data_IF_554164829945
#
_entry.id   IF_554164829945
#
_cell.length_a   1.000
_cell.length_b   1.000
_cell.length_c   1.000
_cell.angle_alpha   90.00
_cell.angle_beta   90.00
_cell.angle_gamma   90.00
#
_symmetry.space_group_name_H-M   'P 1'
#
loop_
_entity.id
_entity.type
_entity.pdbx_description
1 polymer ?
#
# COMPACT_ATOMS: atom_id res chain seq x y z
N UNK A 1 45.68 5.69 8.36
CA UNK A 1 45.66 7.07 7.92
C UNK A 1 44.86 7.18 6.36
N UNK A 2 45.65 6.30 5.59
CA UNK A 2 45.05 6.27 4.40
C UNK A 2 43.94 5.54 3.85
N UNK A 3 43.90 4.75 4.66
CA UNK A 3 42.12 3.95 4.74
C UNK A 3 41.07 4.72 4.89
N UNK A 4 42.00 5.24 6.14
CA UNK A 4 40.73 6.47 7.02
C UNK A 4 40.24 7.21 5.82
N UNK A 5 40.75 8.08 5.38
CA UNK A 5 40.69 9.02 4.26
C UNK A 5 40.15 8.83 3.38
N UNK A 6 40.30 7.55 2.25
CA UNK A 6 39.60 7.40 1.73
C UNK A 6 37.61 7.13 1.39
N UNK A 7 37.52 5.87 3.02
CA UNK A 7 36.16 5.99 3.23
C UNK A 7 35.60 7.44 4.06
N UNK A 8 36.26 8.14 4.49
CA UNK A 8 35.75 9.54 4.43
C UNK A 8 35.13 10.20 2.87
N UNK A 9 36.40 10.31 1.84
CA UNK A 9 35.80 10.82 0.98
C UNK A 9 34.66 10.52 0.55
N UNK A 10 34.79 8.92 0.57
CA UNK A 10 33.53 8.06 -0.29
C UNK A 10 32.62 8.32 0.85
N UNK A 11 32.44 8.57 2.11
CA UNK A 11 31.16 8.92 2.47
C UNK A 11 30.65 10.82 1.97
N UNK A 12 31.50 11.30 1.92
CA UNK A 12 30.95 12.28 1.63
C UNK A 12 30.88 12.53 -0.01
N UNK A 13 31.57 12.06 -0.70
CA UNK A 13 31.05 12.09 -2.08
C UNK A 13 29.29 11.21 -2.03
N UNK A 14 29.42 10.25 -1.80
CA UNK A 14 28.05 9.20 -1.26
C UNK A 14 26.91 10.16 -0.78
N UNK A 15 27.07 11.14 0.27
CA UNK A 15 26.14 11.96 0.97
C UNK A 15 26.32 13.47 -0.14
N UNK A 16 26.78 13.48 -0.72
CA UNK A 16 26.25 14.68 -1.88
C UNK A 16 26.18 14.26 -3.03
N UNK A 17 25.76 12.94 -3.98
CA UNK A 17 25.14 12.24 -4.30
C UNK A 17 23.78 12.06 -4.14
N UNK A 18 23.76 11.64 -2.59
CA UNK A 18 22.15 11.34 -2.11
C UNK A 18 21.14 12.81 -2.07
N UNK A 19 21.80 13.56 -1.79
CA UNK A 19 21.20 15.29 -1.59
C UNK A 19 21.11 15.78 -3.14
N UNK A 20 21.99 15.45 -4.06
CA UNK A 20 21.98 16.05 -5.41
C UNK A 20 20.36 14.50 -5.66
N UNK A 21 20.36 13.85 -5.85
CA UNK A 21 19.26 13.13 -5.96
C UNK A 21 18.06 13.23 -5.13
N UNK A 22 18.12 14.03 -3.83
CA UNK A 22 17.23 14.24 -3.31
C UNK A 22 16.74 15.70 -3.52
N UNK A 23 17.51 16.62 -3.95
CA UNK A 23 17.13 17.84 -4.41
C UNK A 23 16.33 18.19 -5.79
N UNK A 24 16.88 16.70 -6.62
CA UNK A 24 16.49 16.36 -7.77
C UNK A 24 15.18 15.90 -7.92
N UNK A 25 14.33 15.21 -6.82
CA UNK A 25 13.00 14.46 -6.61
C UNK A 25 12.17 15.27 -5.76
N UNK A 26 12.54 16.55 -5.34
CA UNK A 26 11.72 17.70 -4.94
C UNK A 26 11.31 18.36 -6.31
N UNK A 27 11.64 18.09 -7.20
CA UNK A 27 10.43 18.66 -8.38
C UNK A 27 9.57 18.99 -8.63
N UNK A 28 8.50 20.03 -8.16
CA UNK A 28 7.34 20.38 -8.47
C UNK A 28 6.88 20.25 -9.96
N UNK A 29 5.60 19.68 -10.00
CA UNK A 29 5.24 19.04 -11.35
C UNK A 29 3.56 19.77 -11.26
N UNK A 30 3.12 20.85 -12.41
CA UNK A 30 1.97 21.59 -12.11
C UNK A 30 1.25 20.89 -13.82
N UNK A 31 -0.39 20.89 -13.24
CA UNK A 31 -1.59 20.67 -14.03
C UNK A 31 -1.19 21.78 -14.83
N UNK A 32 -2.12 21.45 -15.77
CA UNK A 32 -3.00 22.72 -17.05
C UNK A 32 -3.82 23.99 -16.32
N UNK A 33 -4.26 23.58 -15.00
CA UNK A 33 -4.88 24.31 -13.63
C UNK A 33 -4.46 24.87 -13.20
N UNK A 34 -2.60 25.12 -13.10
CA UNK A 34 -2.15 25.79 -12.36
C UNK A 34 -1.57 25.04 -10.83
N UNK A 35 -2.25 23.88 -11.16
CA UNK A 35 -1.93 23.14 -9.21
C UNK A 35 -0.91 22.16 -9.33
N UNK A 36 0.05 22.14 -8.23
CA UNK A 36 0.72 21.25 -7.97
C UNK A 36 0.17 19.33 -7.84
N UNK A 37 0.97 18.84 -8.71
CA UNK A 37 0.31 17.32 -9.02
C UNK A 37 2.16 16.31 -8.88
N UNK A 38 1.88 15.42 -7.96
CA UNK A 38 2.60 14.33 -7.74
C UNK A 38 3.70 13.80 -8.45
N UNK A 39 3.40 14.04 -9.83
CA UNK A 39 4.27 13.36 -10.76
C UNK A 39 4.63 14.35 -12.53
N UNK A 40 5.03 13.85 -13.07
CA UNK A 40 5.40 14.86 -14.41
C UNK A 40 4.04 14.30 -15.54
N UNK A 41 3.94 14.89 -16.29
CA UNK A 41 2.90 14.21 -17.32
C UNK A 41 3.60 13.57 -17.93
N UNK A 42 4.81 13.36 -18.09
CA UNK A 42 5.54 12.12 -18.95
C UNK A 42 5.34 11.03 -18.03
N UNK A 43 5.42 10.62 -16.69
CA UNK A 43 5.42 9.61 -16.02
C UNK A 43 3.83 8.98 -15.93
N UNK A 44 2.54 9.94 -16.09
CA UNK A 44 1.35 9.82 -15.85
C UNK A 44 1.06 8.73 -17.42
N UNK A 45 1.27 9.64 -18.46
CA UNK A 45 1.46 9.02 -20.02
C UNK A 45 2.01 7.45 -19.90
N UNK A 46 3.58 7.97 -19.19
CA UNK A 46 4.11 6.03 -19.76
C UNK A 46 3.56 5.25 -18.98
N UNK A 47 2.86 5.73 -17.46
CA UNK A 47 1.47 4.36 -17.08
C UNK A 47 0.77 3.92 -17.80
N UNK A 48 0.01 5.30 -18.33
CA UNK A 48 -1.03 5.43 -19.27
C UNK A 48 -0.88 3.98 -20.44
N UNK A 49 0.14 4.08 -21.17
CA UNK A 49 0.75 3.76 -22.09
C UNK A 49 1.16 1.96 -21.63
N UNK A 50 1.40 2.16 -20.51
CA UNK A 50 2.04 0.64 -20.08
C UNK A 50 0.61 0.02 -19.81
N UNK A 51 -0.65 0.00 -19.52
CA UNK A 51 -1.69 -0.04 -19.41
C UNK A 51 -2.24 -1.12 -20.36
N UNK A 52 -2.14 0.62 -21.62
CA UNK A 52 -3.16 0.03 -22.67
C UNK A 52 -2.05 -0.96 -23.47
N UNK A 53 -0.95 -1.38 -23.55
CA UNK A 53 0.18 -2.62 -23.79
C UNK A 53 -1.03 -3.40 -23.59
N UNK A 54 -0.80 -3.91 -22.05
CA UNK A 54 -1.44 -4.93 -21.34
C UNK A 54 -3.03 -4.91 -21.75
N UNK A 55 -3.84 -4.06 -21.74
CA UNK A 55 -5.26 -4.19 -22.75
C UNK A 55 -5.23 -4.84 -23.38
N UNK A 56 -4.03 -4.45 -24.80
CA UNK A 56 -3.85 -5.23 -26.17
C UNK A 56 -4.12 -7.08 -25.65
N UNK A 57 -2.89 -6.94 -25.22
CA UNK A 57 -2.53 -8.54 -24.73
C UNK A 57 -3.92 -9.42 -24.23
N UNK A 58 -4.72 -8.55 -23.68
CA UNK A 58 -6.00 -8.89 -23.16
C UNK A 58 -7.55 -8.85 -24.29
N UNK A 59 -6.98 -8.61 -25.42
CA UNK A 59 -8.13 -7.93 -26.41
C UNK A 59 -8.96 -7.20 -25.25
N UNK A 60 -8.62 -5.95 -24.90
CA UNK A 60 -9.45 -5.04 -24.52
C UNK A 60 -9.53 -4.13 -24.73
N UNK A 61 -10.26 -3.04 -25.55
CA UNK A 61 -10.44 -1.87 -26.42
C UNK A 61 -10.93 -0.42 -25.24
N UNK A 62 -11.71 -1.08 -24.13
CA UNK A 62 -11.69 0.22 -23.02
C UNK A 62 -11.82 -0.69 -21.91
N UNK A 63 -10.80 0.43 -20.96
CA UNK A 63 -11.06 -0.10 -19.40
C UNK A 63 -11.75 0.64 -18.45
N UNK A 64 -12.35 0.04 -17.51
CA UNK A 64 -13.47 0.79 -16.71
C UNK A 64 -12.29 0.60 -15.47
N UNK A 65 -12.32 1.50 -14.66
CA UNK A 65 -11.39 1.65 -13.05
C UNK A 65 -12.34 1.79 -12.18
N UNK A 66 -11.90 0.89 -11.67
CA UNK A 66 -13.25 1.13 -10.10
C UNK A 66 -12.25 1.57 -8.90
N UNK A 67 -11.15 0.33 -8.59
CA UNK A 67 -10.44 0.93 -7.71
C UNK A 67 -9.80 2.28 -7.73
N UNK A 68 -9.62 2.76 -6.42
CA UNK A 68 -9.16 4.40 -6.26
C UNK A 68 -8.03 4.27 -6.15
N UNK A 69 -7.00 3.46 -6.04
CA UNK A 69 -5.75 3.11 -6.03
C UNK A 69 -5.28 3.03 -7.24
N UNK A 70 -5.68 2.41 -8.40
CA UNK A 70 -5.67 2.63 -9.88
C UNK A 70 -5.71 3.75 -10.25
N UNK A 71 -6.92 3.93 -10.03
CA UNK A 71 -7.47 5.58 -10.22
C UNK A 71 -6.33 6.74 -9.93
N UNK A 72 -5.78 6.79 -8.99
CA UNK A 72 -4.70 7.39 -8.41
C UNK A 72 -3.75 7.15 -9.23
N UNK A 73 -3.13 6.36 -8.94
CA UNK A 73 -1.97 5.48 -10.01
C UNK A 73 -1.74 6.56 -11.11
N UNK A 74 -3.40 6.22 -12.31
CA UNK A 74 -3.44 6.88 -13.57
C UNK A 74 -3.26 8.02 -13.75
N UNK A 75 -3.86 8.63 -13.24
CA UNK A 75 -4.47 9.98 -13.12
C UNK A 75 -3.98 11.18 -11.84
N UNK A 76 -3.51 10.67 -10.94
CA UNK A 76 -3.02 11.36 -9.61
C UNK A 76 -4.64 11.84 -9.01
N UNK A 77 -5.28 11.87 -9.45
CA UNK A 77 -6.80 11.65 -8.91
C UNK A 77 -6.50 11.25 -7.47
N UNK A 78 -7.06 12.60 -6.10
CA UNK A 78 -7.04 12.04 -4.79
C UNK A 78 -8.28 12.60 -4.15
N UNK A 79 -9.01 12.48 -4.43
CA UNK A 79 -10.72 12.61 -3.55
C UNK A 79 -10.97 11.01 -2.48
N UNK A 80 -11.71 12.15 -1.79
CA UNK A 80 -11.91 10.88 -0.49
C UNK A 80 -13.31 10.69 -1.24
N UNK A 81 -13.89 10.76 -2.35
CA UNK A 81 -15.70 10.60 -2.20
C UNK A 81 -15.88 9.36 -3.02
N UNK A 82 -15.16 8.42 -2.98
CA UNK A 82 -15.55 6.73 -3.74
C UNK A 82 -16.52 6.29 -2.81
N UNK A 83 -16.63 6.61 -1.76
CA UNK A 83 -18.52 6.13 -1.29
C UNK A 83 -19.53 6.27 -2.52
N UNK A 84 -19.55 7.66 -3.39
CA UNK A 84 -20.37 7.49 -4.43
C UNK A 84 -19.60 7.04 -6.04
N UNK A 85 -20.00 6.41 -6.64
CA UNK A 85 -19.43 5.86 -8.45
C UNK A 85 -18.34 6.81 -8.65
N UNK A 86 -17.23 6.66 -8.96
CA UNK A 86 -16.69 7.32 -9.86
C UNK A 86 -15.69 6.53 -10.13
N UNK A 87 -15.03 6.68 -11.53
CA UNK A 87 -13.66 5.65 -12.54
C UNK A 87 -13.15 6.67 -13.18
N UNK A 88 -12.18 5.52 -13.85
CA UNK A 88 -11.59 6.18 -14.74
C UNK A 88 -11.75 5.53 -16.03
N UNK A 89 -12.02 5.83 -17.14
CA UNK A 89 -12.20 5.08 -18.49
C UNK A 89 -10.50 5.37 -19.11
N UNK A 90 -10.06 4.12 -19.36
CA UNK A 90 -8.75 4.03 -20.65
C UNK A 90 -9.50 3.61 -21.30
N UNK A 91 -9.30 4.35 -22.25
CA UNK A 91 -9.15 3.98 -24.21
C UNK A 91 -8.27 3.98 -25.21
N UNK A 92 -7.93 2.64 -25.68
CA UNK A 92 -6.86 2.52 -26.82
C UNK A 92 -6.27 3.90 -27.62
N UNK A 93 -7.46 4.28 -28.53
CA UNK A 93 -6.69 5.53 -29.03
C UNK A 93 -6.67 6.89 -28.16
N UNK A 94 -7.59 7.08 -27.47
CA UNK A 94 -7.44 8.13 -26.32
C UNK A 94 -6.28 8.57 -25.92
N UNK A 95 -5.40 9.64 -26.22
CA UNK A 95 -4.18 10.20 -25.79
C UNK A 95 -4.01 10.19 -24.04
N UNK A 96 -5.66 10.30 -23.08
CA UNK A 96 -5.21 10.69 -21.92
C UNK A 96 -6.26 9.78 -21.16
N UNK A 97 -6.82 9.37 -19.91
CA UNK A 97 -7.85 8.72 -19.31
C UNK A 97 -9.01 9.21 -19.51
N UNK A 98 -10.19 9.24 -18.65
CA UNK A 98 -10.92 9.95 -18.43
C UNK A 98 -11.57 9.69 -16.81
N UNK A 99 -11.75 10.91 -16.40
CA UNK A 99 -12.06 10.56 -14.84
C UNK A 99 -13.50 11.06 -15.28
N UNK A 100 -14.62 9.92 -14.43
CA UNK A 100 -15.79 10.42 -14.08
C UNK A 100 -16.02 10.08 -12.99
N UNK A 101 -17.12 11.19 -12.57
CA UNK A 101 -17.85 10.99 -11.10
C UNK A 101 -18.69 12.31 -10.48
N UNK A 102 -18.60 12.63 -9.67
CA UNK A 102 -20.27 13.41 -9.15
C UNK A 102 -19.62 14.82 -9.53
N UNK A 103 -20.48 16.05 -10.12
CA UNK A 103 -20.27 16.96 -10.12
C UNK A 103 -19.63 17.97 -9.58
N UNK A 104 -20.02 17.65 -8.04
CA UNK A 104 -19.14 18.58 -7.05
C UNK A 104 -17.85 18.22 -6.73
N UNK A 105 -17.35 16.56 -7.17
CA UNK A 105 -16.36 16.25 -6.77
C UNK A 105 -15.43 16.43 -8.07
N UNK A 106 -16.00 16.93 -9.02
CA UNK A 106 -15.30 17.53 -10.55
C UNK A 106 -13.90 18.48 -10.29
N UNK A 107 -14.70 19.42 -9.14
CA UNK A 107 -12.69 20.33 -8.98
C UNK A 107 -12.25 20.06 -7.80
N UNK A 108 -12.18 18.39 -7.69
CA UNK A 108 -10.77 18.50 -6.58
C UNK A 108 -10.13 17.05 -7.54
N UNK A 109 -10.69 16.61 -9.02
CA UNK A 109 -9.99 16.27 -9.71
C UNK A 109 -9.39 17.45 -11.12
N UNK A 110 -9.81 18.51 -10.88
CA UNK A 110 -9.04 19.85 -11.41
C UNK A 110 -8.19 19.97 -10.75
N UNK A 111 -7.47 20.25 -9.04
CA UNK A 111 -6.49 20.09 -8.10
C UNK A 111 -5.40 19.19 -8.48
N UNK A 112 -6.14 17.96 -8.31
CA UNK A 112 -5.25 16.90 -8.37
C UNK A 112 -4.84 16.21 -9.15
N UNK A 113 -5.21 15.93 -10.27
CA UNK A 113 -5.02 15.22 -11.43
C UNK A 113 -4.70 16.13 -12.63
N UNK A 114 -3.67 15.32 -13.63
CA UNK A 114 -2.59 15.88 -14.45
C UNK A 114 -3.75 15.72 -15.87
N UNK A 115 -4.75 15.14 -15.87
CA UNK A 115 -5.91 15.14 -17.54
C UNK A 115 -6.21 16.41 -17.71
N UNK A 116 -6.59 16.27 -18.97
CA UNK A 116 -7.22 17.74 -19.45
C UNK A 116 -8.38 18.23 -19.19
N UNK A 117 -9.12 19.40 -19.21
CA UNK A 117 -10.39 19.66 -18.60
C UNK A 117 -11.75 18.80 -19.54
N UNK A 118 -11.42 18.76 -20.89
CA UNK A 118 -12.06 17.70 -21.30
C UNK A 118 -12.00 16.06 -21.35
N UNK A 119 -11.52 16.05 -20.27
CA UNK A 119 -11.12 14.41 -19.61
C UNK A 119 -11.57 14.21 -18.21
N UNK A 120 -12.41 15.36 -18.24
CA UNK A 120 -12.98 15.58 -16.87
C UNK A 120 -14.59 15.68 -17.05
N UNK A 121 -15.32 14.56 -16.53
CA UNK A 121 -16.47 14.29 -17.39
C UNK A 121 -17.40 14.00 -15.72
N UNK A 122 -17.89 15.48 -15.41
CA UNK A 122 -19.14 14.83 -14.27
C UNK A 122 -20.82 14.48 -14.78
N UNK A 123 -20.95 13.72 -13.76
CA UNK A 123 -22.65 13.45 -13.30
C UNK A 123 -23.04 14.57 -12.65
N UNK A 124 -24.30 14.43 -13.26
CA UNK A 124 -24.98 15.66 -12.02
C UNK A 124 -25.67 14.69 -10.96
N UNK A 125 -26.00 15.87 -10.14
CA UNK A 125 -25.80 15.60 -8.54
C UNK A 125 -27.39 14.59 -8.27
N UNK A 126 -28.02 14.52 -9.45
CA UNK A 126 -29.57 13.36 -9.75
C UNK A 126 -29.07 12.33 -9.36
N UNK A 127 -27.95 11.83 -10.02
CA UNK A 127 -27.98 10.14 -9.91
C UNK A 127 -27.26 9.79 -8.39
N UNK A 128 -27.19 10.86 -7.64
CA UNK A 128 -26.35 10.09 -6.36
C UNK A 128 -27.29 9.78 -5.49
N UNK A 129 -27.52 8.55 -4.74
CA UNK A 129 -28.78 8.11 -3.83
C UNK A 129 -30.18 8.20 -4.39
N UNK A 130 -29.90 8.34 -5.73
CA UNK A 130 -31.47 8.26 -6.53
C UNK A 130 -32.22 6.84 -6.73
N UNK A 131 -33.51 6.81 -6.75
CA UNK A 131 -34.54 5.32 -6.95
C UNK A 131 -34.20 5.07 -8.25
N UNK A 132 -34.73 6.02 -8.81
CA UNK A 132 -34.65 5.99 -10.39
C UNK A 132 -33.41 6.04 -11.32
N UNK A 133 -32.49 6.81 -10.94
CA UNK A 133 -31.41 7.05 -11.80
C UNK A 133 -29.91 6.43 -10.90
N UNK A 134 -29.01 6.05 -11.91
CA UNK A 134 -28.16 5.59 -11.24
C UNK A 134 -26.71 6.05 -12.01
N UNK A 135 -25.72 6.09 -11.16
CA UNK A 135 -24.10 6.61 -12.12
C UNK A 135 -23.79 5.95 -13.40
N UNK A 136 -23.92 4.82 -13.32
CA UNK A 136 -23.99 3.65 -14.76
C UNK A 136 -24.84 3.61 -15.78
N UNK A 137 -25.97 4.79 -15.61
CA UNK A 137 -26.63 4.87 -16.89
C UNK A 137 -26.05 5.97 -17.23
N UNK A 138 -25.31 6.91 -16.69
CA UNK A 138 -24.85 8.61 -17.13
C UNK A 138 -23.43 7.72 -17.72
N UNK A 139 -23.03 6.93 -17.29
CA UNK A 139 -21.62 6.35 -18.04
C UNK A 139 -21.69 5.63 -19.10
N UNK A 140 -22.80 4.92 -19.23
CA UNK A 140 -23.53 3.81 -20.70
C UNK A 140 -23.98 4.85 -21.65
N UNK A 141 -24.35 6.11 -21.27
CA UNK A 141 -24.36 6.84 -22.23
C UNK A 141 -23.52 7.56 -22.64
N UNK A 142 -22.64 7.99 -21.75
CA UNK A 142 -21.66 8.38 -22.33
C UNK A 142 -20.64 7.65 -23.20
N UNK A 143 -20.36 6.38 -22.97
CA UNK A 143 -19.64 5.19 -23.69
C UNK A 143 -20.46 5.62 -24.91
N UNK A 144 -21.82 5.11 -25.40
CA UNK A 144 -22.61 5.33 -26.16
C UNK A 144 -22.37 6.56 -27.05
N UNK A 145 -21.98 7.80 -26.98
CA UNK A 145 -22.00 9.09 -27.41
C UNK A 145 -20.53 8.74 -28.17
N UNK A 146 -19.61 8.44 -27.02
CA UNK A 146 -18.31 8.39 -27.45
C UNK A 146 -18.19 6.86 -28.99
N UNK A 147 -19.37 6.17 -29.35
CA UNK A 147 -19.64 4.67 -30.03
C UNK A 147 -18.62 4.18 -29.55
N UNK A 148 -18.38 3.79 -28.00
CA UNK A 148 -17.78 2.20 -27.66
C UNK A 148 -18.32 1.17 -27.48
N UNK A 149 -19.88 1.67 -27.63
CA UNK A 149 -20.92 0.64 -26.78
C UNK A 149 -20.51 -1.00 -27.56
N UNK A 150 -19.70 -1.08 -28.65
CA UNK A 150 -19.38 -2.21 -29.17
C UNK A 150 -18.19 -2.62 -28.90
N UNK A 151 -17.17 -2.46 -28.14
CA UNK A 151 -16.17 -2.90 -27.76
C UNK A 151 -16.15 -3.27 -26.55
N UNK A 152 -15.17 -4.41 -26.36
CA UNK A 152 -14.23 -5.14 -25.79
C UNK A 152 -14.58 -4.27 -24.14
N UNK A 153 -15.21 -4.38 -23.28
CA UNK A 153 -14.66 -3.59 -21.98
C UNK A 153 -14.30 -4.18 -20.86
N UNK A 154 -13.00 -4.09 -20.34
CA UNK A 154 -12.21 -4.29 -19.13
C UNK A 154 -12.85 -4.03 -18.02
N UNK A 155 -13.35 -4.71 -16.83
CA UNK A 155 -14.06 -4.09 -15.56
C UNK A 155 -13.60 -4.99 -14.37
N UNK A 156 -12.96 -3.98 -13.31
CA UNK A 156 -12.15 -4.95 -12.37
C UNK A 156 -13.28 -5.54 -11.78
N UNK A 157 -13.90 -6.50 -12.11
CA UNK A 157 -14.93 -7.63 -11.55
C UNK A 157 -14.98 -7.90 -9.88
N UNK A 158 -13.32 -8.25 -9.42
CA UNK A 158 -13.24 -8.42 -7.80
C UNK A 158 -13.01 -7.24 -6.73
N UNK A 159 -13.15 -6.23 -7.59
CA UNK A 159 -12.74 -4.54 -6.90
C UNK A 159 -14.20 -4.36 -5.77
N UNK A 160 -13.26 -4.04 -4.73
CA UNK A 160 -14.39 -3.41 -3.30
C UNK A 160 -15.14 -2.73 -4.06
N UNK A 161 -14.88 -1.90 -4.81
CA UNK A 161 -15.91 -0.40 -5.16
C UNK A 161 -16.59 -1.15 -6.28
N UNK A 162 -16.22 -1.87 -7.46
CA UNK A 162 -16.82 -2.65 -8.27
C UNK A 162 -18.21 -3.29 -7.96
N UNK A 163 -19.40 -2.64 -7.64
CA UNK A 163 -20.97 -3.59 -7.35
C UNK A 163 -21.31 -4.34 -8.31
N UNK A 164 -22.08 -5.25 -7.78
CA UNK A 164 -22.92 -6.32 -8.98
C UNK A 164 -24.09 -5.48 -9.29
N UNK A 165 -24.91 -4.44 -8.58
CA UNK A 165 -25.21 -3.18 -9.40
C UNK A 165 -24.73 -2.40 -10.15
N UNK A 166 -23.88 -1.96 -10.17
CA UNK A 166 -22.76 -1.31 -11.66
C UNK A 166 -22.87 -2.43 -12.61
N UNK A 167 -22.23 -3.50 -12.69
CA UNK A 167 -22.50 -4.84 -13.66
C UNK A 167 -23.32 -4.97 -14.31
N UNK A 168 -25.09 -5.05 -13.59
CA UNK A 168 -25.72 -5.42 -14.12
C UNK A 168 -26.31 -4.09 -14.92
N UNK A 169 -26.33 -2.82 -14.38
CA UNK A 169 -26.45 -1.82 -15.13
C UNK A 169 -25.88 -1.62 -16.31
N UNK A 170 -24.47 -1.59 -16.39
CA UNK A 170 -23.72 -1.64 -17.56
C UNK A 170 -23.84 -2.62 -18.65
N UNK A 171 -24.38 -3.60 -17.77
CA UNK A 171 -24.54 -4.61 -19.40
C UNK A 171 -26.67 -4.88 -19.46
N UNK A 172 -27.05 -4.57 -19.17
CA UNK A 172 -28.36 -4.18 -19.69
C UNK A 172 -28.73 -2.97 -20.57
N UNK A 173 -27.36 -1.90 -20.24
CA UNK A 173 -28.00 -0.68 -21.21
C UNK A 173 -26.75 -0.93 -22.28
N UNK A 174 -25.67 -1.62 -22.18
CA UNK A 174 -24.79 -1.94 -23.71
C UNK A 174 -24.66 -3.23 -23.59
N UNK A 175 -25.70 -3.52 -24.39
CA UNK A 175 -26.20 -5.14 -24.65
C UNK A 175 -24.78 -5.70 -26.09
N UNK A 176 -24.08 -4.70 -27.05
CA UNK A 176 -23.61 -4.73 -27.84
C UNK A 176 -22.10 -5.00 -27.30
N UNK A 177 -21.76 -4.83 -25.78
CA UNK A 177 -20.61 -4.55 -25.66
C UNK A 177 -19.97 -5.81 -24.79
N UNK A 178 -18.86 -6.56 -24.97
CA UNK A 178 -18.01 -8.09 -24.38
C UNK A 178 -17.65 -7.54 -23.46
N UNK A 179 -18.29 -7.86 -22.30
CA UNK A 179 -17.64 -6.90 -20.26
C UNK A 179 -16.29 -8.67 -20.46
N UNK A 180 -15.26 -8.48 -20.31
CA UNK A 180 -14.36 -8.92 -19.76
C UNK A 180 -13.96 -8.37 -18.30
N UNK A 181 -13.46 -9.51 -17.49
CA UNK A 181 -12.68 -9.01 -16.22
C UNK A 181 -11.11 -8.98 -16.51
N UNK A 182 -10.59 -7.92 -15.88
CA UNK A 182 -9.54 -6.94 -16.28
C UNK A 182 -9.18 -6.74 -14.40
N UNK A 183 -9.78 -7.84 -13.62
CA UNK A 183 -8.95 -7.67 -11.70
C UNK A 183 -7.52 -7.76 -12.17
N UNK A 184 -6.47 -6.85 -10.83
CA UNK A 184 -5.30 -6.61 -11.18
C UNK A 184 -4.59 -5.85 -12.48
N UNK A 185 -5.12 -5.95 -13.32
CA UNK A 185 -4.25 -5.18 -14.74
C UNK A 185 -3.22 -4.62 -14.46
N UNK A 186 -3.84 -3.54 -13.68
CA UNK A 186 -3.54 -2.18 -13.39
C UNK A 186 -2.49 -2.39 -12.00
N UNK A 187 -3.11 -3.18 -11.08
CA UNK A 187 -2.14 -3.90 -10.06
C UNK A 187 -0.69 -4.23 -10.37
N UNK A 188 -0.51 -5.34 -11.17
CA UNK A 188 0.40 -6.20 -11.68
C UNK A 188 1.33 -5.08 -12.26
N UNK A 189 1.26 -3.80 -13.00
CA UNK A 189 1.73 -2.55 -13.69
C UNK A 189 2.16 -2.14 -12.41
N UNK A 190 1.89 -1.55 -11.39
CA UNK A 190 2.45 -0.34 -10.30
C UNK A 190 3.18 -1.35 -9.37
N UNK A 191 3.22 -2.70 -9.21
CA UNK A 191 4.07 -3.58 -8.61
C UNK A 191 5.56 -3.14 -8.30
N UNK A 192 5.88 -2.64 -9.87
CA UNK A 192 7.15 -1.83 -9.91
C UNK A 192 7.51 -0.33 -10.22
N UNK A 193 7.80 0.20 -8.87
CA UNK A 193 7.83 1.55 -8.56
C UNK A 193 8.69 1.94 -9.03
N UNK A 194 8.06 3.41 -9.73
CA UNK A 194 9.12 4.48 -10.32
C UNK A 194 10.15 4.82 -9.39
N UNK A 195 11.35 5.73 -9.24
CA UNK A 195 12.18 6.12 -8.53
C UNK A 195 11.61 7.28 -7.33
N UNK A 196 10.68 8.00 -7.89
CA UNK A 196 9.51 8.44 -7.32
C UNK A 196 8.54 8.35 -6.17
N UNK A 197 7.92 7.05 -7.14
CA UNK A 197 7.15 6.44 -5.94
C UNK A 197 7.96 5.82 -4.85
N UNK A 198 9.14 5.13 -4.94
CA UNK A 198 9.97 4.87 -3.64
C UNK A 198 10.67 5.93 -2.96
N UNK A 199 10.66 7.21 -3.65
CA UNK A 199 11.09 8.33 -2.37
C UNK A 199 9.70 8.47 -1.62
N UNK A 200 8.58 8.63 -1.62
CA UNK A 200 7.51 8.54 -1.34
C UNK A 200 7.14 7.10 -0.60
N UNK A 201 7.96 6.26 -0.42
CA UNK A 201 7.88 5.07 0.37
C UNK A 201 8.77 5.37 1.39
N UNK A 202 9.78 5.77 0.94
CA UNK A 202 10.98 5.68 2.17
C UNK A 202 10.79 7.37 2.92
N UNK A 203 9.54 8.03 2.68
CA UNK A 203 9.17 9.09 3.61
C UNK A 203 7.88 8.29 4.47
N UNK A 204 7.32 7.58 4.04
CA UNK A 204 6.21 7.02 4.79
C UNK A 204 7.11 5.88 5.64
N UNK A 205 7.73 5.34 5.42
CA UNK A 205 8.80 4.04 6.15
C UNK A 205 9.30 4.90 7.10
N UNK A 206 9.85 6.60 7.44
CA UNK A 206 9.84 7.55 8.56
C UNK A 206 9.18 7.29 9.30
N UNK A 207 7.84 7.72 9.12
CA UNK A 207 6.49 8.41 9.18
C UNK A 207 6.32 6.59 10.40
N UNK A 208 6.37 5.75 9.84
CA UNK A 208 5.96 4.54 10.50
C UNK A 208 7.28 4.28 11.75
N UNK A 209 8.51 4.25 10.99
CA UNK A 209 9.50 4.09 12.39
C UNK A 209 9.30 5.33 13.71
N UNK A 210 9.22 6.36 13.48
CA UNK A 210 8.63 7.09 14.08
C UNK A 210 7.39 7.06 15.13
N UNK A 211 6.18 6.50 14.54
CA UNK A 211 4.80 6.40 14.56
C UNK A 211 5.42 5.40 15.30
N UNK A 212 5.78 4.13 15.01
CA UNK A 212 6.21 2.71 15.79
C UNK A 212 7.13 3.41 17.52
N UNK A 213 7.94 3.86 17.11
CA UNK A 213 8.94 4.62 18.31
C UNK A 213 7.92 5.24 19.54
N UNK A 214 6.80 5.96 19.13
CA UNK A 214 6.70 6.73 19.95
C UNK A 214 4.97 6.33 20.98
N UNK A 215 4.82 5.35 19.58
CA UNK A 215 3.28 4.16 20.37
C UNK A 215 3.87 3.37 21.46
N UNK A 216 5.30 2.46 21.30
CA UNK A 216 5.64 1.49 22.06
C UNK A 216 6.20 2.54 23.30
N UNK A 217 7.05 4.01 22.81
CA UNK A 217 7.13 4.60 24.35
C UNK A 217 5.55 5.08 25.57
N UNK A 218 4.78 5.06 24.48
CA UNK A 218 3.34 5.48 25.24
C UNK A 218 2.98 4.42 26.13
N UNK A 219 2.91 3.30 25.30
CA UNK A 219 2.53 1.96 26.07
C UNK A 219 3.21 1.63 27.74
N UNK A 220 2.26 2.02 29.08
CA UNK A 220 2.58 1.71 29.98
C UNK A 220 1.65 0.57 30.87
N UNK A 221 2.06 0.00 31.83
CA UNK A 221 0.95 -0.36 32.50
C UNK A 221 -0.09 0.65 33.24
N UNK A 222 -1.54 0.31 33.10
CA UNK A 222 -1.91 1.12 33.62
C UNK A 222 -2.86 2.19 32.24
N UNK A 223 -2.37 2.36 31.46
CA UNK A 223 -2.47 3.05 30.00
C UNK A 223 -3.81 2.46 29.08
N UNK A 224 -4.63 2.82 28.87
CA UNK A 224 -5.42 2.72 27.86
C UNK A 224 -5.06 2.27 26.44
N UNK A 225 -5.18 1.07 26.25
CA UNK A 225 -4.83 0.81 24.94
C UNK A 225 -5.49 2.09 23.72
N UNK A 226 -6.68 2.51 23.86
CA UNK A 226 -6.76 3.70 22.97
C UNK A 226 -5.92 5.15 23.14
N UNK A 227 -5.44 5.45 23.95
CA UNK A 227 -4.15 6.35 24.68
C UNK A 227 -3.03 6.09 23.43
N UNK A 228 -2.66 5.22 23.37
CA UNK A 228 -1.63 4.24 22.92
C UNK A 228 -1.77 4.52 21.62
N UNK A 229 -3.16 4.32 20.97
CA UNK A 229 -3.32 4.60 19.14
C UNK A 229 -3.78 6.12 18.75
N UNK A 230 -3.87 6.89 20.12
CA UNK A 230 -4.01 8.28 20.04
C UNK A 230 -2.82 9.09 19.45
N UNK A 231 -1.66 8.17 20.35
CA UNK A 231 -0.24 8.79 20.06
C UNK A 231 0.15 8.48 19.03
N UNK A 232 -0.56 7.46 18.21
CA UNK A 232 0.15 6.77 16.97
C UNK A 232 -0.46 7.81 15.70
N UNK A 233 -1.96 7.70 15.99
CA UNK A 233 -2.55 8.53 14.93
C UNK A 233 -2.19 9.55 14.89
N UNK A 234 -1.76 10.73 16.20
CA UNK A 234 -0.95 11.98 16.44
C UNK A 234 0.14 11.87 15.27
N UNK A 235 1.05 11.23 14.79
CA UNK A 235 2.47 10.94 14.43
C UNK A 235 2.01 10.04 12.97
N UNK A 236 1.22 9.29 12.71
CA UNK A 236 0.82 8.84 11.57
C UNK A 236 0.35 10.67 10.92
N UNK A 237 -0.42 10.93 11.22
CA UNK A 237 -1.01 11.99 10.46
C UNK A 237 -0.01 13.57 10.50
N UNK A 238 0.59 14.11 11.64
CA UNK A 238 1.73 14.90 12.20
C UNK A 238 2.88 14.95 11.03
N UNK A 239 3.40 13.28 11.44
CA UNK A 239 4.57 13.13 10.36
C UNK A 239 5.81 13.37 11.09
N UNK A 240 6.82 13.74 10.43
CA UNK A 240 8.09 14.35 11.04
C UNK A 240 8.19 15.55 11.24
N UNK A 241 9.71 15.89 11.95
CA UNK A 241 9.89 17.45 11.46
C UNK A 241 9.74 18.06 10.16
N UNK A 242 9.90 17.17 8.97
CA UNK A 242 10.56 18.15 8.14
C UNK A 242 9.02 16.96 6.80
N UNK A 243 8.22 16.14 7.23
CA UNK A 243 7.44 15.81 6.59
C UNK A 243 6.21 14.96 7.31
N UNK A 244 5.20 16.02 6.20
CA UNK A 244 3.29 15.51 6.95
C UNK A 244 3.32 14.03 6.64
N UNK A 245 2.37 13.11 7.12
CA UNK A 245 1.74 12.09 6.88
C UNK A 245 0.81 12.41 5.91
N UNK A 246 0.11 11.21 5.67
CA UNK A 246 -1.24 11.11 4.49
C UNK A 246 -2.47 10.34 5.54
N UNK A 247 -3.71 10.30 5.75
CA UNK A 247 -4.38 9.64 6.60
C UNK A 247 -4.04 7.80 5.79
N UNK A 248 -4.18 6.89 6.89
CA UNK A 248 -3.27 5.68 6.15
C UNK A 248 -5.26 5.10 5.54
N UNK A 249 -5.15 3.93 4.81
CA UNK A 249 -5.83 3.60 4.88
C UNK A 249 -6.68 2.16 5.40
N UNK A 250 -6.66 1.89 6.35
CA UNK A 250 -6.90 1.30 7.47
C UNK A 250 -6.77 1.60 8.79
N UNK A 251 -7.23 1.51 9.82
CA UNK A 251 -7.25 1.61 11.14
C UNK A 251 -6.14 0.50 11.40
N UNK A 252 -5.09 1.28 12.30
CA UNK A 252 -4.14 0.21 13.05
C UNK A 252 -4.53 -1.11 13.76
N UNK A 253 -3.95 -2.39 13.53
CA UNK A 253 -4.36 -3.53 14.59
C UNK A 253 -3.70 -3.63 15.40
N UNK A 254 -4.37 -3.65 17.03
CA UNK A 254 -3.77 -3.96 18.01
C UNK A 254 -4.70 -4.30 19.00
N UNK A 255 -3.71 -5.47 19.31
CA UNK A 255 -4.30 -6.33 20.69
C UNK A 255 -3.35 -6.89 21.86
N UNK A 256 -4.12 -7.29 22.71
CA UNK A 256 -3.55 -7.41 24.20
C UNK A 256 -3.72 -8.98 24.68
N UNK A 257 -2.57 -9.53 24.98
CA UNK A 257 -3.16 -10.67 25.58
C UNK A 257 -3.44 -11.49 24.67
N UNK A 258 -3.98 -12.80 25.10
CA UNK A 258 -4.86 -13.59 24.37
C UNK A 258 -5.39 -13.13 23.28
N UNK A 259 -5.74 -12.10 22.95
CA UNK A 259 -6.16 -11.59 21.73
C UNK A 259 -4.87 -11.40 20.83
N UNK A 260 -4.08 -11.07 20.88
CA UNK A 260 -2.49 -11.28 19.99
C UNK A 260 -2.70 -12.36 19.34
N UNK A 261 -3.39 -13.87 19.32
CA UNK A 261 -3.28 -14.44 18.82
C UNK A 261 -4.27 -14.81 17.08
N UNK A 262 -5.47 -13.79 17.17
CA UNK A 262 -6.45 -13.53 16.27
C UNK A 262 -5.30 -11.74 15.68
N UNK A 263 -5.15 -12.28 14.49
CA UNK A 263 -4.65 -11.21 13.82
C UNK A 263 -5.17 -9.76 13.33
N UNK A 264 -6.37 -10.05 13.29
CA UNK A 264 -7.32 -9.05 12.61
C UNK A 264 -8.08 -8.62 13.22
N UNK A 265 -7.68 -8.49 15.09
CA UNK A 265 -8.65 -7.55 16.06
C UNK A 265 -8.49 -5.99 16.13
N UNK A 266 -9.24 -5.48 16.75
CA UNK A 266 -8.62 -3.70 16.87
C UNK A 266 -8.84 -3.03 18.66
N UNK A 267 -7.76 -2.45 18.94
CA UNK A 267 -7.65 -2.03 20.10
C UNK A 267 -8.74 -1.73 20.63
N UNK A 268 -8.88 -1.50 21.85
CA UNK A 268 -10.28 -1.33 23.04
C UNK A 268 -9.61 -0.22 24.00
N UNK A 269 -11.07 0.57 24.76
CA UNK A 269 -10.47 1.37 26.15
C UNK A 269 -9.93 0.63 27.14
N UNK A 270 -9.72 -0.74 27.42
CA UNK A 270 -8.77 -1.25 28.39
C UNK A 270 -7.50 -1.01 28.47
N UNK A 271 -7.23 -0.88 29.83
CA UNK A 271 -5.99 -0.68 30.39
C UNK A 271 -5.09 -1.56 30.18
N UNK A 272 -3.72 -1.11 29.62
CA UNK A 272 -2.48 -2.58 29.66
C UNK A 272 -2.66 -2.89 31.14
N UNK A 273 -2.25 -4.24 31.32
CA UNK A 273 -1.93 -5.04 32.49
C UNK A 273 -0.50 -5.85 32.57
N UNK A 274 -0.18 -5.65 33.25
CA UNK A 274 1.71 -6.39 33.50
C UNK A 274 0.97 -8.01 33.03
N UNK A 275 2.40 -8.49 32.60
CA UNK A 275 2.55 -9.77 32.07
C UNK A 275 1.98 -10.14 30.45
N UNK A 276 1.42 -8.78 30.07
CA UNK A 276 0.69 -9.32 28.25
C UNK A 276 1.80 -8.95 27.71
N UNK A 277 1.06 -9.09 26.51
CA UNK A 277 2.06 -8.84 25.21
C UNK A 277 0.56 -7.87 24.49
N UNK A 278 1.52 -6.44 23.62
CA UNK A 278 0.84 -5.56 23.29
C UNK A 278 1.28 -5.73 21.70
N UNK A 279 0.26 -6.10 21.12
CA UNK A 279 0.82 -5.86 19.57
C UNK A 279 0.43 -5.20 18.82
N UNK A 280 1.29 -4.01 18.18
CA UNK A 280 1.14 -3.02 16.70
C UNK A 280 1.15 -3.11 15.42
N UNK A 281 0.59 -3.21 14.64
CA UNK A 281 0.81 -3.31 13.13
C UNK A 281 0.47 -1.62 12.54
N UNK A 282 0.88 -1.23 11.86
CA UNK A 282 0.72 0.69 11.65
C UNK A 282 1.09 0.79 10.11
N UNK A 283 0.94 1.53 9.53
CA UNK A 283 1.38 1.89 7.77
C UNK A 283 1.70 3.65 8.34
N UNK A 284 3.02 3.99 8.18
CA UNK A 284 3.20 5.35 7.56
C UNK A 284 2.77 5.35 5.99
N UNK A 285 2.27 6.53 5.89
CA UNK A 285 1.82 7.07 4.94
C UNK A 285 2.04 8.42 3.94
N UNK A 286 2.72 8.40 3.15
CA UNK A 286 2.83 9.48 1.97
C UNK A 286 2.29 9.65 0.61
N UNK A 287 1.53 10.94 0.35
CA UNK A 287 0.94 10.66 -0.82
C UNK A 287 0.36 9.17 -1.07
N UNK A 288 -0.22 8.64 -0.47
CA UNK A 288 -1.44 7.26 -0.81
C UNK A 288 -0.30 6.08 -0.33
N UNK A 289 1.16 6.73 -0.61
CA UNK A 289 2.16 5.49 -0.19
C UNK A 289 2.36 4.68 0.75
N UNK A 290 2.17 3.24 0.85
CA UNK A 290 2.18 2.81 2.56
C UNK A 290 3.56 2.32 2.67
N UNK A 291 3.77 2.06 3.68
CA UNK A 291 4.74 1.63 4.48
C UNK A 291 4.22 1.21 5.99
N UNK A 292 3.91 -0.26 5.95
CA UNK A 292 3.50 -0.81 7.06
C UNK A 292 4.89 -1.41 7.65
N UNK A 293 4.92 -1.76 9.30
CA UNK A 293 5.23 -1.97 10.45
C UNK A 293 4.33 -2.42 11.42
N UNK A 294 4.93 -3.89 11.51
CA UNK A 294 4.77 -4.63 13.11
C UNK A 294 5.83 -4.95 14.27
N UNK A 295 5.55 -4.48 15.48
CA UNK A 295 6.43 -4.79 16.24
C UNK A 295 5.16 -5.19 17.54
N UNK A 296 5.78 -5.21 18.95
CA UNK A 296 5.34 -6.28 19.94
C UNK A 296 6.00 -5.54 21.05
N UNK A 297 5.85 -5.44 22.60
CA UNK A 297 5.71 -5.05 23.52
C UNK A 297 5.38 -5.97 24.30
N UNK A 298 6.23 -6.64 25.46
CA UNK A 298 5.71 -7.04 26.71
C UNK A 298 5.35 -5.98 27.75
N UNK A 299 4.53 -6.18 28.61
CA UNK A 299 4.57 -5.37 29.62
C UNK A 299 4.83 -6.09 30.95
N UNK A 300 5.95 -5.81 30.66
CA UNK A 300 6.65 -6.12 32.07
C UNK A 300 8.60 -6.62 31.36
N UNK A 301 9.41 -7.79 31.98
CA UNK A 301 10.29 -8.57 31.43
C UNK A 301 9.85 -9.45 31.20
N UNK A 302 10.26 -9.62 29.41
CA UNK A 302 10.22 -10.88 28.37
C UNK A 302 10.64 -12.26 29.62
N UNK A 303 9.62 -13.27 29.61
CA UNK A 303 10.00 -14.51 29.97
C UNK A 303 10.78 -15.51 28.87
N UNK A 304 11.77 -16.03 29.68
CA UNK A 304 12.78 -16.56 27.96
C UNK A 304 12.04 -17.88 26.89
N UNK A 305 10.97 -18.42 27.69
CA UNK A 305 10.44 -19.29 26.45
C UNK A 305 9.57 -18.07 25.68
N UNK A 306 9.10 -16.78 25.47
CA UNK A 306 8.30 -15.76 24.81
C UNK A 306 9.49 -15.54 24.27
N UNK A 307 10.84 -15.04 24.15
CA UNK A 307 11.81 -14.64 24.05
C UNK A 307 12.73 -15.39 22.77
N UNK A 308 12.21 -16.37 23.23
CA UNK A 308 12.87 -17.85 22.16
C UNK A 308 12.01 -17.46 20.81
N UNK A 309 10.87 -17.59 21.12
CA UNK A 309 9.65 -17.55 19.89
C UNK A 309 10.09 -15.96 18.89
N UNK A 310 10.15 -15.23 19.90
CA UNK A 310 10.51 -13.88 19.51
C UNK A 310 12.02 -13.71 18.34
N UNK A 311 12.70 -14.50 18.88
CA UNK A 311 14.35 -14.44 18.46
C UNK A 311 14.16 -15.66 16.95
N UNK A 312 13.23 -16.55 17.13
CA UNK A 312 12.70 -17.24 15.94
C UNK A 312 12.39 -16.86 14.71
N UNK A 313 11.53 -15.92 15.30
CA UNK A 313 10.70 -14.94 14.28
C UNK A 313 11.52 -14.20 13.49
N UNK A 314 12.35 -12.96 14.32
CA UNK A 314 13.65 -12.47 13.74
C UNK A 314 14.37 -13.10 13.04
N UNK A 315 14.86 -14.29 13.85
CA UNK A 315 16.05 -15.45 12.79
C UNK A 315 15.64 -15.54 11.39
N UNK A 316 13.83 -16.16 11.02
CA UNK A 316 13.36 -16.17 9.91
C UNK A 316 13.16 -14.95 8.97
N UNK A 317 12.60 -13.54 9.39
CA UNK A 317 12.67 -12.72 8.88
C UNK A 317 14.13 -12.23 8.26
N UNK A 318 14.89 -12.44 9.08
CA UNK A 318 16.47 -11.90 8.17
C UNK A 318 16.70 -12.90 7.09
N UNK A 319 17.14 -14.02 7.35
CA UNK A 319 16.92 -15.10 6.25
C UNK A 319 16.14 -14.73 5.17
N UNK A 320 14.81 -14.46 5.07
CA UNK A 320 14.21 -14.05 4.24
C UNK A 320 14.55 -12.68 3.70
N UNK A 321 15.00 -11.95 4.29
CA UNK A 321 15.28 -10.42 3.96
C UNK A 321 16.74 -10.65 3.00
N UNK A 322 17.44 -11.96 3.68
CA UNK A 322 19.28 -11.75 3.01
C UNK A 322 18.90 -12.70 1.48
N UNK A 323 17.59 -13.49 1.44
CA UNK A 323 17.46 -14.37 0.40
C UNK A 323 16.54 -13.70 -0.63
N UNK A 324 16.15 -12.27 -0.64
CA UNK A 324 15.62 -11.44 -1.43
C UNK A 324 17.03 -11.23 -2.51
N UNK A 325 16.13 -11.20 -3.47
CA UNK A 325 16.91 -10.26 -5.00
C UNK A 325 15.92 -10.55 -6.42
N UNK A 326 15.77 -10.09 -7.20
CA UNK A 326 15.44 -10.68 -8.63
C UNK A 326 15.79 -11.25 -9.08
N UNK A 327 14.51 -12.30 -9.64
CA UNK A 327 14.38 -13.78 -9.96
C UNK A 327 14.11 -14.73 -9.32
N UNK A 328 13.72 -14.60 -8.09
CA UNK A 328 13.72 -15.79 -6.93
C UNK A 328 12.00 -15.39 -6.97
N UNK A 329 11.50 -16.26 -5.94
CA UNK A 329 10.02 -16.44 -6.21
C UNK A 329 9.10 -16.16 -4.63
N UNK A 330 7.89 -15.98 -4.59
CA UNK A 330 7.09 -15.74 -3.16
C UNK A 330 7.49 -17.20 -2.28
N UNK A 331 7.66 -18.27 -2.85
CA UNK A 331 7.84 -19.79 -2.89
C UNK A 331 8.94 -19.71 -1.99
N UNK A 332 9.95 -19.75 -2.65
CA UNK A 332 11.14 -19.28 -2.39
C UNK A 332 11.63 -18.74 -1.19
N UNK A 333 10.81 -17.58 -0.55
CA UNK A 333 11.01 -16.86 0.24
C UNK A 333 10.07 -17.40 1.53
N UNK A 334 9.05 -18.15 1.03
CA UNK A 334 8.28 -19.02 2.29
C UNK A 334 8.98 -20.04 2.74
N UNK A 335 9.45 -21.02 2.10
CA UNK A 335 10.34 -21.86 2.02
C UNK A 335 11.61 -21.29 2.49
N UNK A 336 12.31 -20.76 2.31
CA UNK A 336 13.29 -19.81 3.39
C UNK A 336 12.97 -19.56 4.91
N UNK A 337 11.74 -19.02 5.06
CA UNK A 337 11.41 -18.88 6.45
C UNK A 337 10.80 -20.49 7.00
N UNK A 338 10.20 -21.52 6.48
CA UNK A 338 9.80 -22.39 6.81
C UNK A 338 11.04 -23.17 7.32
N UNK A 339 12.29 -23.47 6.16
CA UNK A 339 13.22 -23.97 6.92
C UNK A 339 13.79 -23.23 8.52
N UNK A 340 14.07 -22.28 8.47
CA UNK A 340 13.90 -22.10 9.59
C UNK A 340 13.18 -22.06 10.76
N UNK A 341 11.50 -22.01 10.84
CA UNK A 341 11.11 -22.29 11.99
C UNK A 341 10.70 -23.87 12.21
N UNK A 342 11.05 -24.49 11.21
CA UNK A 342 11.01 -26.26 11.54
C UNK A 342 11.59 -26.79 12.16
N UNK A 343 12.98 -25.68 12.32
CA UNK A 343 14.29 -26.43 13.53
C UNK A 343 13.84 -26.84 14.94
N UNK A 344 13.13 -25.81 15.34
CA UNK A 344 12.41 -25.43 16.09
C UNK A 344 10.91 -26.45 16.61
N UNK A 345 10.32 -27.06 15.68
CA UNK A 345 9.25 -28.06 15.85
C UNK A 345 7.88 -26.88 15.56
N UNK A 346 8.34 -25.85 14.86
CA UNK A 346 7.41 -24.56 14.34
C UNK A 346 6.67 -24.70 12.67
N UNK A 347 5.68 -24.41 12.87
CA UNK A 347 4.77 -24.20 11.84
C UNK A 347 3.55 -23.16 11.65
N UNK A 348 3.71 -22.98 10.34
CA UNK A 348 2.82 -21.80 9.82
C UNK A 348 2.46 -21.84 8.56
N UNK A 349 1.62 -22.36 7.95
CA UNK A 349 0.53 -22.20 6.82
C UNK A 349 0.12 -21.01 6.16
N UNK A 350 -0.17 -20.07 6.59
CA UNK A 350 -0.57 -18.78 5.95
C UNK A 350 0.33 -18.09 5.82
N UNK A 351 0.28 -16.77 4.72
CA UNK A 351 1.58 -16.11 4.10
C UNK A 351 2.46 -15.28 4.78
N UNK A 352 3.64 -15.35 4.63
CA UNK A 352 4.67 -14.32 5.33
C UNK A 352 4.98 -12.99 4.98
N UNK A 353 4.37 -12.66 3.63
CA UNK A 353 4.67 -11.44 3.26
C UNK A 353 3.16 -11.34 1.37
N UNK A 354 4.16 -9.79 1.37
CA UNK A 354 2.58 -9.32 0.54
C UNK A 354 3.01 -8.18 -0.04
N UNK A 355 3.00 -7.64 -1.42
CA UNK A 355 3.01 -6.45 -2.29
C UNK A 355 2.34 -5.29 -1.69
N UNK A 356 3.16 -4.40 -1.40
CA UNK A 356 2.61 -3.16 -0.70
C UNK A 356 3.07 -1.56 -1.88
N UNK A 357 2.18 -0.66 -1.73
CA UNK A 357 2.24 0.44 -2.60
C UNK A 357 1.06 1.42 -2.14
N UNK A 358 0.59 2.00 -2.84
CA UNK A 358 -0.84 2.91 -2.84
C UNK A 358 -2.10 1.97 -2.16
N UNK A 359 -2.03 3.07 -1.25
CA UNK A 359 -3.32 2.73 -0.20
C UNK A 359 -4.82 3.23 -0.34
N UNK A 360 -5.48 2.74 -0.18
CA UNK A 360 -7.25 3.31 -0.43
C UNK A 360 -7.40 2.37 0.58
N UNK A 361 -8.93 2.50 1.53
CA UNK A 361 -9.59 1.91 2.03
C UNK A 361 -10.06 0.73 0.86
N UNK A 362 -9.80 -0.78 1.81
CA UNK A 362 -9.55 -0.90 3.30
C UNK A 362 -8.54 -1.79 2.97
N UNK A 363 -7.24 -1.66 2.24
CA UNK A 363 -5.96 -2.22 1.97
C UNK A 363 -4.98 -0.89 1.05
N UNK A 364 -4.07 -1.61 2.00
CA UNK A 364 -2.67 -1.03 1.51
C UNK A 364 -1.60 -2.46 0.35
N UNK A 365 -2.26 -3.40 0.30
CA UNK A 365 -1.86 -4.53 -0.54
C UNK A 365 -2.13 -4.13 -2.00
N UNK A 366 -1.09 -4.77 -3.06
CA UNK A 366 -1.33 -4.91 -3.77
C UNK A 366 -2.67 -5.69 -4.66
N UNK A 367 -2.73 -6.48 -4.17
CA UNK A 367 -2.99 -8.08 -4.17
C UNK A 367 -3.00 -8.82 -4.99
N UNK A 368 -1.76 -8.76 -5.49
CA UNK A 368 -1.24 -9.67 -6.76
C UNK A 368 -0.37 -11.01 -6.44
N UNK A 369 1.09 -10.79 -5.87
CA UNK A 369 1.38 -11.72 -5.28
C UNK A 369 1.52 -12.42 -3.59
N UNK A 370 2.26 -13.00 -3.45
CA UNK A 370 2.36 -13.28 -1.94
C UNK A 370 3.65 -14.11 -1.51
N UNK A 371 3.55 -13.97 -0.63
CA UNK A 371 4.94 -15.09 -0.11
C UNK A 371 4.34 -15.99 1.03
N UNK A 372 3.99 -17.15 0.06
CA UNK A 372 3.55 -18.66 0.51
C UNK A 372 3.98 -19.63 -0.55
N UNK A 373 3.57 -21.25 -0.10
CA UNK A 373 3.76 -22.42 -1.35
C UNK A 373 2.95 -22.21 -2.07
N UNK A 374 3.43 -22.49 -3.02
CA UNK A 374 2.95 -22.47 -4.49
C UNK A 374 2.97 -20.74 -5.09
N UNK A 375 3.69 -20.19 -4.72
CA UNK A 375 3.51 -18.80 -5.61
C UNK A 375 4.87 -18.51 -6.27
N UNK A 376 4.58 -18.69 -7.77
CA UNK A 376 5.45 -19.05 -8.66
C UNK A 376 6.19 -17.25 -9.30
N UNK A 377 5.32 -16.07 -8.79
CA UNK A 377 5.36 -14.95 -9.53
C UNK A 377 6.89 -14.77 -9.12
N UNK A 378 7.71 -14.28 -9.97
CA UNK A 378 9.13 -13.91 -9.81
C UNK A 378 9.35 -12.31 -9.27
N UNK A 379 10.28 -12.32 -8.10
CA UNK A 379 10.30 -10.62 -7.82
C UNK A 379 11.23 -10.32 -8.96
N UNK A 380 11.11 -8.67 -9.26
CA UNK A 380 11.79 -7.89 -10.03
C UNK A 380 12.34 -6.88 -9.24
N UNK A 381 12.94 -6.20 -9.56
CA UNK A 381 13.44 -4.81 -9.42
C UNK A 381 12.53 -3.90 -9.12
N UNK A 382 12.85 -2.80 -7.53
CA UNK A 382 11.50 -2.25 -7.58
C UNK A 382 10.15 -2.07 -7.26
N UNK A 383 10.02 -3.63 -7.01
CA UNK A 383 8.87 -4.01 -5.96
C UNK A 383 8.91 -4.28 -4.58
N UNK A 384 7.97 -3.58 -4.21
CA UNK A 384 7.80 -3.18 -2.99
C UNK A 384 7.18 -4.50 -2.13
N UNK A 385 7.62 -5.03 -1.00
CA UNK A 385 7.01 -5.48 -0.13
C UNK A 385 6.83 -5.52 1.51
N UNK A 386 5.86 -5.86 2.08
CA UNK A 386 5.74 -6.27 3.82
C UNK A 386 5.92 -7.41 3.84
N UNK A 387 7.07 -7.96 4.45
CA UNK A 387 7.07 -8.90 5.12
C UNK A 387 7.11 -9.18 6.11
N UNK A 388 5.88 -10.04 6.85
CA UNK A 388 5.47 -9.95 8.07
C UNK A 388 5.45 -11.75 8.76
N UNK A 389 6.05 -12.20 8.82
CA UNK A 389 6.32 -13.40 9.55
C UNK A 389 5.56 -13.17 10.90
N UNK A 390 4.66 -14.36 11.25
CA UNK A 390 4.03 -14.05 12.42
C UNK A 390 3.66 -15.43 13.28
N UNK A 391 3.75 -15.78 14.35
CA UNK A 391 3.36 -16.74 15.32
C UNK A 391 2.21 -16.75 15.63
N UNK A 392 1.29 -17.81 15.58
CA UNK A 392 -0.28 -17.08 16.08
C UNK A 392 -0.56 -18.54 17.02
N UNK A 393 -0.20 -18.28 18.17
CA UNK A 393 -0.05 -19.32 19.66
C UNK A 393 -1.50 -19.66 20.41
N UNK A 394 -1.90 -20.15 21.08
CA UNK A 394 -2.78 -20.39 21.64
C UNK A 394 -3.08 -19.44 22.41
N UNK A 395 -1.91 -18.95 23.03
CA UNK A 395 -2.59 -18.06 24.17
C UNK A 395 -1.56 -16.85 23.94
N UNK A 396 -1.33 -16.40 22.77
CA UNK A 396 -0.48 -15.10 22.33
C UNK A 396 0.05 -15.41 20.98
N UNK A 397 0.16 -14.22 20.11
CA UNK A 397 1.27 -14.18 18.99
C UNK A 397 2.18 -13.49 19.16
N UNK A 398 3.42 -13.43 18.18
CA UNK A 398 4.11 -12.51 18.21
C UNK A 398 4.41 -12.20 16.89
N UNK A 399 4.31 -11.04 16.50
CA UNK A 399 4.77 -10.85 14.94
C UNK A 399 5.92 -9.39 15.24
N UNK A 400 6.98 -9.70 13.94
CA UNK A 400 7.94 -8.75 13.75
C UNK A 400 7.84 -8.72 12.41
N UNK A 401 8.01 -7.10 11.79
CA UNK A 401 7.68 -7.13 10.08
C UNK A 401 8.97 -6.00 9.66
N UNK A 402 9.13 -5.84 8.28
CA UNK A 402 10.00 -5.02 8.09
C UNK A 402 8.93 -4.93 6.41
N UNK A 403 8.77 -3.68 5.71
CA UNK A 403 9.11 -3.23 4.73
C UNK A 403 10.36 -3.17 3.96
N UNK A 404 10.58 -3.30 2.61
CA UNK A 404 11.78 -3.45 1.57
C UNK A 404 11.10 -3.27 0.05
N UNK A 405 11.97 -2.70 -0.39
CA UNK A 405 12.11 -2.47 -1.87
C UNK A 405 13.20 -3.70 -2.31
N UNK A 406 13.04 -4.36 -3.56
CA UNK A 406 13.71 -5.06 -4.19
C UNK A 406 14.41 -4.41 -4.89
N UNK A 407 15.90 -4.63 -4.85
CA UNK A 407 16.99 -4.23 -5.38
C UNK A 407 18.19 -4.87 -6.09
N UNK A 408 18.52 -4.34 -7.34
CA UNK A 408 19.54 -5.59 -7.81
C UNK A 408 20.24 -6.55 -6.90
N UNK A 409 20.51 -6.18 -5.96
CA UNK A 409 21.80 -6.74 -4.89
C UNK A 409 20.95 -7.09 -3.56
N UNK A 410 20.21 -7.06 -3.16
CA UNK A 410 19.03 -7.65 -2.32
C UNK A 410 17.87 -6.66 -2.09
N UNK A 411 17.47 -6.96 -0.51
CA UNK A 411 16.53 -5.94 -0.33
C UNK A 411 16.96 -4.76 0.26
N UNK A 412 16.59 -3.55 0.05
CA UNK A 412 16.85 -2.27 0.54
C UNK A 412 15.10 -2.23 1.76
N UNK A 413 15.73 -1.85 3.03
CA UNK A 413 14.40 -2.10 3.66
C UNK A 413 14.05 -0.48 3.89
N UNK A 414 12.81 -0.33 3.96
CA UNK A 414 12.56 1.08 4.25
C UNK A 414 12.11 1.43 5.75
N UNK A 415 11.70 0.28 6.43
CA UNK A 415 11.43 0.52 8.31
C UNK A 415 13.07 0.10 8.69
N UNK A 416 13.56 0.86 9.76
CA UNK A 416 14.25 0.60 10.18
C UNK A 416 14.43 0.17 11.88
N UNK A 417 13.45 0.43 12.46
CA UNK A 417 12.81 -0.02 14.10
C UNK A 417 13.52 -1.44 14.32
N UNK A 418 14.07 -1.59 15.50
CA UNK A 418 14.63 -2.44 15.91
C UNK A 418 13.65 -4.04 16.09
N UNK A 419 14.39 -4.99 15.26
CA UNK A 419 13.63 -6.48 15.25
C UNK A 419 13.89 -7.21 16.38
N UNK A 420 13.03 -7.16 17.56
CA UNK A 420 12.66 -7.56 18.56
C UNK A 420 11.49 -7.46 19.37
N UNK A 421 11.32 -8.60 20.57
CA UNK A 421 10.29 -8.14 21.06
C UNK A 421 10.52 -7.23 22.04
N UNK A 422 10.52 -5.91 22.56
CA UNK A 422 10.46 -5.50 23.51
C UNK A 422 10.22 -5.61 24.87
N UNK A 423 11.00 -5.45 26.14
CA UNK A 423 10.62 -5.30 26.90
C UNK A 423 9.94 -3.60 27.67
N UNK A 424 9.05 -3.69 28.55
CA UNK A 424 8.19 -2.37 28.74
C UNK A 424 9.99 -1.29 29.10
N UNK A 425 10.86 -2.23 29.98
CA UNK A 425 11.92 -1.54 30.42
C UNK A 425 12.58 -0.99 29.49
N UNK A 426 12.77 -0.96 28.51
CA UNK A 426 13.44 -0.64 27.15
C UNK A 426 13.11 0.89 26.91
N UNK A 427 12.09 1.38 27.64
CA UNK A 427 11.73 2.33 27.46
C UNK A 427 11.09 3.34 28.56
N UNK A 428 12.14 2.61 30.10
CA UNK A 428 11.88 3.91 30.84
C UNK A 428 13.22 4.19 31.39
#
# INVERSE_FOLDING_TARGET
>A
MLVLYIKFQNIKVNLVFQNINLLKMKKKFINQFGNEILFSNKEYLDRVNKVKMKMKDKNIELLLISSPANQFYLTGYDGWSFYTPQMVLVELDEKQPYWIGRQMDSVGAKFTAFIDKNHIVPYPDTFVASQDKHPMHFLANFIKEKKWHKKNIGVEMDDYYYTAKWHKILTENLSEANFIDSFLLVNWIRMIKSNQEIFYMKEAGQIANLAMKKSMKKADIGVRQSDVIAELYKVTTGGTKNIGGTFTCKPPNAMVGKYCSAPHLSWTDKKLKKNEIFYIELGGAKHRYHVPLARCIYMGKVPKNIKKIANIICEGLNAVLDKVMPGITGHDLEKTWKKVISKYGLEKDSRIGYPVGIGYPPTWGELTTSFRNGDKNILKENMTFHCIPALWLKEYGIVISETFVVKKNGAERLTNYDQKLFDLEDFK
#
